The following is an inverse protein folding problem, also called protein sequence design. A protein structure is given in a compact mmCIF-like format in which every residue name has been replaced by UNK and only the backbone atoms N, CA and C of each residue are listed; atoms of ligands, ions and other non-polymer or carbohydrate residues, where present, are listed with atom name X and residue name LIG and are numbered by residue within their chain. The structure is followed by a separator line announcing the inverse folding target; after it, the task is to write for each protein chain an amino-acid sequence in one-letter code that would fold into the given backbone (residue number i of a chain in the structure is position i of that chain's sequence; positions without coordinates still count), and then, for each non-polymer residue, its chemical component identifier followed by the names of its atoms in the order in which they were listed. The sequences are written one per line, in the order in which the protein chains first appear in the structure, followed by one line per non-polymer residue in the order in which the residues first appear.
data_IF_249735518163
#
_entry.id   IF_249735518163
#
_cell.length_a   1.000
_cell.length_b   1.000
_cell.length_c   1.000
_cell.angle_alpha   90.00
_cell.angle_beta   90.00
_cell.angle_gamma   90.00
#
_symmetry.space_group_name_H-M   'P 1'
#
loop_
_entity.id
_entity.type
_entity.pdbx_description
1 polymer ?
#
# COMPACT_ATOMS: atom_id res chain seq x y z
N UNK A 1 11.30 11.93 23.10
CA UNK A 1 11.53 11.60 21.85
C UNK A 1 11.22 10.09 21.67
N UNK A 2 9.83 10.21 21.30
CA UNK A 2 10.02 8.31 21.19
C UNK A 2 10.24 8.43 19.66
N UNK A 3 11.52 7.57 19.57
CA UNK A 3 11.93 7.08 18.11
C UNK A 3 10.68 6.39 17.61
N UNK A 4 10.22 7.16 17.08
CA UNK A 4 9.46 6.73 15.59
C UNK A 4 9.93 4.99 15.12
N UNK A 5 9.30 3.59 14.72
CA UNK A 5 9.77 2.95 14.85
C UNK A 5 10.23 3.31 13.08
N UNK A 6 11.42 2.41 12.75
CA UNK A 6 11.97 2.41 11.57
C UNK A 6 10.55 1.91 10.07
N UNK A 7 9.57 2.82 9.83
CA UNK A 7 8.72 2.74 8.87
C UNK A 7 9.70 1.95 8.09
N UNK A 8 8.77 1.05 6.65
CA UNK A 8 9.49 0.19 6.12
C UNK A 8 9.41 1.55 4.82
N UNK A 9 10.65 1.87 4.24
CA UNK A 9 10.69 2.87 2.87
C UNK A 9 9.55 2.93 1.91
N UNK A 10 8.38 3.51 2.14
CA UNK A 10 7.32 3.33 0.76
C UNK A 10 8.27 3.88 -0.81
N UNK A 11 9.01 4.23 -0.64
CA UNK A 11 9.83 4.39 -1.88
C UNK A 11 10.57 3.84 -2.25
N UNK A 12 11.47 2.65 -1.24
CA UNK A 12 11.70 1.43 -1.95
C UNK A 12 11.03 1.00 -2.82
N UNK A 13 9.65 0.89 -2.54
CA UNK A 13 8.88 -0.13 -2.88
C UNK A 13 8.03 0.50 -4.48
N UNK A 14 8.64 1.84 -4.81
CA UNK A 14 7.98 2.38 -5.56
C UNK A 14 6.65 3.24 -5.00
N UNK A 15 6.26 3.01 -4.05
CA UNK A 15 5.23 3.67 -3.23
C UNK A 15 5.25 5.18 -2.29
N UNK A 16 4.14 5.53 -2.49
CA UNK A 16 3.84 7.07 -2.08
C UNK A 16 2.99 7.22 -0.81
N UNK A 17 3.16 8.16 0.19
CA UNK A 17 2.20 8.16 1.21
C UNK A 17 1.26 9.13 0.27
N UNK A 18 0.06 9.12 0.66
CA UNK A 18 -1.38 9.46 0.08
C UNK A 18 -1.69 8.87 -1.34
N UNK A 19 -1.32 8.12 -1.41
CA UNK A 19 -1.37 7.59 -2.66
C UNK A 19 -2.73 6.61 -2.80
N UNK A 20 -3.89 7.01 -3.82
CA UNK A 20 -4.88 6.06 -3.84
C UNK A 20 -4.53 4.54 -3.66
N UNK A 21 -5.27 3.48 -2.78
CA UNK A 21 -5.39 2.54 -2.49
C UNK A 21 -6.87 2.10 -2.69
N UNK A 22 -7.58 0.93 -2.40
CA UNK A 22 -8.37 0.40 -2.28
C UNK A 22 -8.04 -1.03 -1.50
N UNK A 23 -9.13 -1.29 -0.59
CA UNK A 23 -8.90 -2.43 0.21
C UNK A 23 -10.34 -3.13 0.52
N UNK A 24 -10.29 -4.65 1.25
CA UNK A 24 -11.27 -4.95 1.23
C UNK A 24 -11.08 -5.66 2.50
N UNK A 25 -12.35 -6.09 3.58
CA UNK A 25 -12.20 -6.49 4.76
C UNK A 25 -12.63 -7.76 4.99
N UNK A 26 -12.70 -9.01 3.49
CA UNK A 26 -12.79 -10.43 3.49
C UNK A 26 -12.52 -10.66 1.88
N UNK A 27 -11.91 -11.86 1.81
CA UNK A 27 -11.72 -12.72 0.39
C UNK A 27 -12.83 -12.06 -0.44
N UNK A 28 -14.19 -11.64 -0.19
CA UNK A 28 -15.75 -11.90 -0.97
C UNK A 28 -16.11 -10.20 -0.83
N UNK A 29 -15.42 -9.28 -0.16
CA UNK A 29 -15.58 -8.24 0.00
C UNK A 29 -15.91 -7.31 -0.92
N UNK A 30 -16.46 -6.28 -0.82
CA UNK A 30 -16.77 -5.00 -1.23
C UNK A 30 -15.05 -4.52 -1.15
N UNK A 31 -14.61 -3.71 -2.31
CA UNK A 31 -13.67 -2.86 -2.05
C UNK A 31 -13.58 -0.88 -1.57
N UNK A 32 -13.27 -0.51 -0.68
CA UNK A 32 -13.43 0.34 -0.30
C UNK A 32 -12.50 0.96 -0.62
N UNK A 33 -12.25 2.63 -1.04
CA UNK A 33 -11.13 3.17 -1.24
C UNK A 33 -10.44 3.54 -0.03
N UNK A 34 -9.25 3.98 -0.46
CA UNK A 34 -8.65 4.74 0.49
C UNK A 34 -7.46 5.25 0.58
N UNK A 35 -6.53 5.53 1.43
CA UNK A 35 -5.15 6.30 1.20
C UNK A 35 -3.86 5.29 1.57
N UNK A 36 -2.90 5.24 0.82
CA UNK A 36 -1.47 4.72 1.98
C UNK A 36 -1.19 5.28 2.68
N UNK A 37 -0.53 5.24 3.88
CA UNK A 37 -0.16 6.03 5.08
C UNK A 37 1.29 5.32 5.34
N UNK A 38 1.42 3.82 5.22
CA UNK A 38 2.71 3.26 5.60
C UNK A 38 2.81 1.91 5.65
N UNK A 39 3.42 0.95 5.54
CA UNK A 39 4.33 -0.14 5.07
C UNK A 39 4.53 -0.55 6.99
N UNK A 40 3.97 -1.25 7.52
CA UNK A 40 4.65 -1.70 8.99
C UNK A 40 5.70 -2.90 8.48
N UNK A 41 6.11 -2.75 9.75
CA UNK A 41 7.37 -3.84 9.54
C UNK A 41 7.16 -5.41 8.83
N UNK A 42 5.95 -6.18 9.36
CA UNK A 42 5.00 -7.49 9.42
C UNK A 42 4.55 -7.18 8.17
N UNK A 43 4.57 -6.53 7.13
CA UNK A 43 4.39 -6.44 5.59
C UNK A 43 2.76 -5.84 5.66
N UNK A 44 2.34 -5.74 6.52
CA UNK A 44 0.77 -5.28 7.13
C UNK A 44 1.26 -3.38 6.48
N UNK A 45 -0.20 -2.94 6.20
CA UNK A 45 -0.41 -1.77 5.11
C UNK A 45 -1.35 -1.16 5.95
N UNK A 46 -0.64 0.12 6.34
CA UNK A 46 -1.63 1.13 7.20
C UNK A 46 -2.08 1.57 6.12
N UNK A 47 -3.82 2.00 5.65
CA UNK A 47 -4.24 2.73 4.96
C UNK A 47 -5.49 2.98 5.95
N UNK A 48 -6.03 4.83 5.15
CA UNK A 48 -6.41 5.38 6.12
C UNK A 48 -7.73 5.51 4.71
N UNK A 49 -9.11 5.26 5.45
CA UNK A 49 -10.43 5.03 4.80
C UNK A 49 -10.80 6.82 4.70
N UNK A 50 -11.91 6.99 3.84
CA UNK A 50 -12.48 8.49 3.61
C UNK A 50 -12.94 8.83 4.95
N UNK A 51 -13.03 8.41 6.05
CA UNK A 51 -13.94 8.45 7.60
C UNK A 51 -12.91 9.51 8.20
N UNK A 52 -11.11 9.14 7.82
CA UNK A 52 -10.24 9.16 8.32
C UNK A 52 -9.60 8.28 9.40
N UNK A 53 -10.77 7.08 9.36
CA UNK A 53 -9.66 5.93 10.18
C UNK A 53 -8.70 5.21 9.54
N UNK A 54 -7.91 4.85 10.30
CA UNK A 54 -6.63 4.17 10.24
C UNK A 54 -6.79 2.82 10.16
N UNK A 55 -6.28 1.82 9.38
CA UNK A 55 -6.12 0.39 9.58
C UNK A 55 -5.34 -0.32 9.10
N UNK A 56 -5.07 -1.31 9.82
CA UNK A 56 -3.53 -2.34 9.20
C UNK A 56 -4.42 -3.11 8.32
N UNK A 57 -3.74 -3.77 7.31
CA UNK A 57 -4.22 -4.97 6.59
C UNK A 57 -3.76 -5.15 5.76
N UNK A 58 -3.25 -6.63 5.69
CA UNK A 58 -2.11 -7.73 4.80
C UNK A 58 -2.30 -6.91 3.53
N UNK A 59 -1.30 -6.74 2.46
CA UNK A 59 -1.29 -6.36 1.58
C UNK A 59 -2.01 -7.00 0.43
N UNK A 60 -2.10 -8.57 0.64
CA UNK A 60 -3.22 -9.35 -0.49
C UNK A 60 -4.44 -8.77 -0.52
N UNK A 61 -4.94 -7.89 0.44
CA UNK A 61 -6.27 -7.37 0.77
C UNK A 61 -6.15 -5.79 0.00
N UNK A 62 -5.23 -5.22 -0.14
CA UNK A 62 -4.89 -3.86 -0.50
C UNK A 62 -4.49 -4.07 -2.26
N UNK A 63 -5.06 -3.34 -2.95
CA UNK A 63 -4.53 -2.78 -4.21
C UNK A 63 -4.04 -1.16 -4.20
N UNK A 64 -3.13 -0.76 -5.31
CA UNK A 64 -2.61 0.19 -5.24
C UNK A 64 -3.19 1.21 -6.46
N UNK A 65 -3.71 2.35 -6.68
CA UNK A 65 -3.63 2.66 -7.59
C UNK A 65 -1.97 2.87 -9.15
N UNK A 66 -1.85 2.02 -9.77
CA UNK A 66 -0.84 2.48 -10.61
C UNK A 66 -1.14 3.13 -11.82
N UNK A 67 -0.69 4.45 -12.35
CA UNK A 67 -0.44 5.04 -13.41
C UNK A 67 0.09 4.33 -14.04
N UNK A 68 -0.05 3.63 -15.45
CA UNK A 68 0.42 3.31 -16.59
C UNK A 68 0.97 4.29 -17.32
N UNK A 69 1.50 3.95 -18.48
CA UNK A 69 2.29 5.07 -19.20
C UNK A 69 1.42 5.64 -20.31
N UNK A 70 0.23 5.56 -20.10
CA UNK A 70 -0.84 6.02 -21.38
C UNK A 70 -1.85 6.67 -20.14
N UNK A 71 -1.12 6.91 -19.11
CA UNK A 71 -2.41 7.92 -17.88
C UNK A 71 -3.33 7.01 -17.44
N UNK A 72 -3.57 5.66 -17.41
CA UNK A 72 -4.73 4.51 -17.24
C UNK A 72 -4.59 4.56 -15.60
N UNK A 73 -5.90 4.31 -14.79
CA UNK A 73 -5.53 3.78 -13.23
C UNK A 73 -5.64 2.86 -13.38
N UNK A 74 -4.72 1.66 -13.40
CA UNK A 74 -4.63 0.17 -13.19
C UNK A 74 -4.42 0.00 -11.50
N UNK A 75 -5.49 -0.61 -11.11
CA UNK A 75 -5.17 -1.23 -9.44
C UNK A 75 -4.27 -2.64 -9.59
N UNK A 76 -3.60 -2.02 -9.18
CA UNK A 76 -1.84 -3.35 -9.02
C UNK A 76 -2.25 -4.17 -7.22
N UNK A 77 -2.26 -5.33 -7.03
CA UNK A 77 -2.25 -5.59 -5.80
C UNK A 77 -0.91 -5.02 -4.85
N UNK A 78 -0.74 -4.65 -4.19
CA UNK A 78 0.64 -4.08 -3.37
C UNK A 78 1.35 -4.97 -3.19
N UNK A 79 0.99 -6.38 -3.08
CA UNK A 79 2.01 -7.23 -2.92
C UNK A 79 2.89 -7.47 -3.97
N UNK A 80 2.56 -7.53 -5.34
CA UNK A 80 2.66 -7.27 -6.93
C UNK A 80 3.84 -6.47 -7.25
N UNK A 81 3.61 -5.14 -6.04
CA UNK A 81 4.06 -3.69 -6.23
C UNK A 81 5.29 -3.95 -5.46
N UNK A 82 5.07 -3.99 -4.39
CA UNK A 82 6.12 -4.93 -3.10
C UNK A 82 7.62 -5.77 -3.97
N UNK A 83 6.52 -6.66 -4.60
CA UNK A 83 8.01 -7.89 -5.14
C UNK A 83 8.62 -7.38 -5.97
N UNK A 84 7.99 -6.32 -7.16
CA UNK A 84 8.62 -5.34 -8.09
C UNK A 84 9.35 -4.65 -7.07
N UNK A 85 9.36 -3.87 -6.15
CA UNK A 85 10.04 -3.37 -5.72
C UNK A 85 11.72 -3.80 -4.98
N UNK A 86 11.38 -5.29 -4.52
CA UNK A 86 12.12 -5.76 -3.47
C UNK A 86 13.53 -6.24 -4.92
N UNK A 87 12.94 -6.79 -6.13
CA UNK A 87 13.99 -6.89 -6.98
C UNK A 87 15.06 -5.64 -6.67
N UNK A 88 15.38 -4.57 -6.49
CA UNK A 88 16.19 -3.15 -6.12
C UNK A 88 17.62 -3.64 -5.33
N UNK A 89 17.07 -5.12 -4.18
CA UNK A 89 18.06 -4.73 -3.32
C UNK A 89 19.15 -5.86 -3.31
N UNK A 90 19.22 -6.04 -4.89
CA UNK A 90 20.35 -7.41 -5.09
C UNK A 90 21.31 -7.30 -5.71
N UNK A 91 21.81 -5.62 -5.69
CA UNK A 91 22.91 -5.13 -6.32
C UNK A 91 24.59 -4.87 -5.63
#
# INVERSE_FOLDING_TARGET
MDPRPPTVDLAAFGLRAGEAVRFRRANRGRWHPGRLERIERDGSIGVRDERGAARALPAELVEVAATGPKGGCTWEPLVERMTRGDQLELF
#
